data_IF_834090821817
#
_entry.id   IF_834090821817
#
_cell.length_a   1.000
_cell.length_b   1.000
_cell.length_c   1.000
_cell.angle_alpha   90.00
_cell.angle_beta   90.00
_cell.angle_gamma   90.00
#
_symmetry.space_group_name_H-M   'P 1'
#
loop_
_entity.id
_entity.type
_entity.pdbx_description
1 polymer ?
#
# COMPACT_ATOMS: atom_id res chain seq x y z
N UNK A 1 -5.87 2.44 -11.83
CA UNK A 1 -6.05 3.79 -11.80
C UNK A 1 -5.30 4.91 -10.74
N UNK A 2 -4.52 4.17 -9.62
CA UNK A 2 -3.08 4.78 -9.11
C UNK A 2 -2.14 4.97 -9.81
N UNK A 3 -1.63 3.64 -10.75
CA UNK A 3 -1.26 4.06 -11.60
C UNK A 3 -0.94 4.83 -12.95
N UNK A 4 -2.03 4.77 -13.31
CA UNK A 4 -2.17 5.67 -14.62
C UNK A 4 -2.40 7.41 -14.10
N UNK A 5 -2.79 7.48 -12.51
CA UNK A 5 -2.86 8.88 -11.78
C UNK A 5 -1.45 9.35 -11.43
N UNK A 6 -0.88 8.18 -10.99
CA UNK A 6 0.99 8.34 -10.34
C UNK A 6 1.30 9.21 -11.51
N UNK A 7 1.26 8.41 -13.04
CA UNK A 7 1.72 8.95 -14.07
C UNK A 7 1.54 10.30 -14.86
N UNK A 8 0.20 10.30 -14.58
CA UNK A 8 0.01 11.61 -14.79
C UNK A 8 0.10 12.64 -13.95
N UNK A 9 0.84 12.14 -12.57
CA UNK A 9 1.37 13.40 -11.80
C UNK A 9 3.26 13.50 -12.17
N UNK A 10 3.73 12.37 -12.68
CA UNK A 10 4.91 12.64 -13.19
C UNK A 10 5.13 13.59 -14.70
N UNK A 11 3.90 13.56 -15.56
CA UNK A 11 3.89 14.18 -16.44
C UNK A 11 3.50 16.06 -16.20
N UNK A 12 3.09 16.02 -14.56
CA UNK A 12 2.60 17.17 -14.28
C UNK A 12 4.18 17.96 -13.99
N UNK A 13 4.61 17.08 -13.39
CA UNK A 13 6.46 17.64 -13.07
C UNK A 13 7.24 17.79 -14.06
N UNK A 14 7.01 17.24 -14.70
CA UNK A 14 8.12 16.94 -16.12
C UNK A 14 7.70 18.47 -16.97
N UNK A 15 6.49 18.92 -16.90
CA UNK A 15 5.79 20.51 -17.73
C UNK A 15 5.84 21.16 -16.88
N UNK A 16 6.81 21.60 -15.91
CA UNK A 16 6.62 21.85 -14.71
C UNK A 16 5.51 22.96 -14.12
N UNK A 17 4.81 22.20 -13.83
CA UNK A 17 3.02 23.08 -13.30
C UNK A 17 3.43 23.54 -12.13
N UNK A 18 2.40 23.71 -11.83
CA UNK A 18 2.47 24.36 -10.01
C UNK A 18 2.62 23.21 -8.64
N UNK A 19 3.59 23.63 -7.96
CA UNK A 19 3.76 22.86 -7.34
C UNK A 19 2.66 21.90 -5.94
N UNK A 20 2.23 23.25 -5.40
CA UNK A 20 1.19 22.98 -4.66
C UNK A 20 -0.18 21.71 -5.68
N UNK A 21 -0.30 22.33 -6.63
CA UNK A 21 -1.28 21.24 -7.08
C UNK A 21 -0.16 19.72 -7.33
N UNK A 22 0.89 20.20 -7.91
CA UNK A 22 1.37 18.84 -8.05
C UNK A 22 1.51 17.92 -6.25
N UNK A 23 1.14 18.34 -5.45
CA UNK A 23 1.61 18.17 -4.19
C UNK A 23 0.14 17.68 -3.89
N UNK A 24 -0.67 18.44 -4.15
CA UNK A 24 -2.21 17.92 -4.10
C UNK A 24 -2.68 16.40 -4.24
N UNK A 25 -2.61 16.69 -5.89
CA UNK A 25 -2.65 15.12 -6.90
C UNK A 25 -1.72 14.03 -6.16
N UNK A 26 -0.46 14.28 -5.85
CA UNK A 26 0.10 13.38 -5.30
C UNK A 26 -0.15 12.74 -4.10
N UNK A 27 -0.70 13.11 -3.49
CA UNK A 27 -1.32 12.98 -2.05
C UNK A 27 -2.65 12.39 -2.60
N UNK A 28 -3.62 12.80 -3.39
CA UNK A 28 -4.24 11.80 -3.81
C UNK A 28 -4.17 10.46 -4.01
N UNK A 29 -2.87 10.19 -4.89
CA UNK A 29 -2.12 8.92 -5.45
C UNK A 29 -2.18 8.48 -4.58
N UNK A 30 -1.58 8.58 -3.39
CA UNK A 30 -0.78 7.87 -1.94
C UNK A 30 -1.86 7.29 -0.99
N UNK A 31 -3.00 8.26 -1.29
CA UNK A 31 -4.90 7.97 -0.43
C UNK A 31 -4.97 6.90 -1.07
N UNK A 32 -4.80 6.46 -2.28
CA UNK A 32 -5.86 5.48 -3.22
C UNK A 32 -4.87 4.22 -3.27
N UNK A 33 -3.33 4.38 -3.30
CA UNK A 33 -2.92 3.35 -3.20
C UNK A 33 -2.51 2.56 -1.84
N UNK A 34 -2.88 3.54 -0.88
CA UNK A 34 -3.38 3.01 0.65
C UNK A 34 -4.38 2.30 0.81
N UNK A 35 -5.46 3.04 0.09
CA UNK A 35 -7.10 2.41 0.51
C UNK A 35 -6.47 1.03 -0.59
N UNK A 36 -6.14 0.82 -1.48
CA UNK A 36 -5.84 -0.55 -2.17
C UNK A 36 -4.86 -1.45 -1.11
N UNK A 37 -4.50 -1.13 -0.89
CA UNK A 37 -3.25 -1.76 0.11
C UNK A 37 -3.85 -1.84 1.13
N UNK A 38 -4.80 -1.55 1.83
CA UNK A 38 -5.52 -1.70 3.12
C UNK A 38 -6.73 -3.37 2.50
N UNK A 39 -7.29 -2.65 1.10
CA UNK A 39 -8.13 -3.81 1.14
C UNK A 39 -7.93 -4.90 0.38
N UNK A 40 -6.79 -5.57 0.34
CA UNK A 40 -5.60 -6.58 -0.02
C UNK A 40 -5.48 -7.13 1.00
N UNK A 41 -4.83 -6.83 2.23
CA UNK A 41 -4.40 -6.73 3.53
C UNK A 41 -6.14 -7.80 3.84
N UNK A 42 -6.98 -6.69 4.27
CA UNK A 42 -8.36 -7.24 4.35
C UNK A 42 -8.39 -8.40 3.88
N UNK A 43 -8.56 -9.01 2.74
CA UNK A 43 -9.21 -9.65 1.63
C UNK A 43 -8.24 -11.04 2.31
N UNK A 44 -7.07 -10.75 2.33
CA UNK A 44 -6.00 -12.01 2.38
C UNK A 44 -5.80 -11.99 3.67
N UNK A 45 -5.56 -11.13 4.88
CA UNK A 45 -5.07 -11.76 5.87
C UNK A 45 -5.42 -12.65 6.51
N UNK A 46 -6.60 -13.32 6.55
CA UNK A 46 -7.25 -14.35 7.38
C UNK A 46 -6.56 -15.40 6.80
N UNK A 47 -6.06 -15.54 5.32
CA UNK A 47 -5.43 -16.87 4.94
C UNK A 47 -3.80 -16.68 5.63
N UNK A 48 -3.20 -15.70 4.91
CA UNK A 48 -2.00 -15.66 5.79
C UNK A 48 -1.72 -15.90 7.49
N UNK A 49 -2.86 -15.69 8.10
CA UNK A 49 -2.90 -15.95 9.69
C UNK A 49 -3.59 -17.56 9.60
N UNK A 50 -4.46 -18.36 8.65
CA UNK A 50 -4.87 -19.35 9.01
C UNK A 50 -3.20 -20.80 8.77
N UNK A 51 -2.80 -19.94 7.17
CA UNK A 51 -1.70 -21.13 6.68
C UNK A 51 -0.35 -21.00 7.99
N UNK A 52 -0.37 -19.82 8.37
CA UNK A 52 0.99 -19.60 9.68
C UNK A 52 0.42 -20.67 10.38
N UNK A 53 -0.49 -20.47 11.05
CA UNK A 53 -0.95 -21.11 12.36
C UNK A 53 -0.89 -23.03 11.79
N UNK A 54 -1.66 -23.69 10.86
CA UNK A 54 -1.53 -24.79 10.51
C UNK A 54 -0.27 -25.22 10.26
N UNK A 55 0.82 -24.42 10.06
CA UNK A 55 2.03 -24.69 9.60
C UNK A 55 2.85 -25.24 10.66
N UNK A 56 2.31 -24.37 11.42
CA UNK A 56 2.95 -24.69 13.22
C UNK A 56 4.07 -23.63 13.01
N UNK A 57 4.78 -23.17 12.13
CA UNK A 57 5.69 -22.72 12.24
C UNK A 57 6.28 -20.87 12.87
N UNK A 58 6.84 -21.16 13.97
CA UNK A 58 6.66 -19.68 15.20
C UNK A 58 7.46 -18.65 14.45
N UNK A 59 8.42 -18.80 14.00
CA UNK A 59 9.10 -17.57 12.54
C UNK A 59 8.37 -17.39 11.41
N UNK A 60 7.36 -18.57 11.01
CA UNK A 60 6.74 -17.31 10.15
C UNK A 60 5.50 -17.18 10.32
N UNK A 61 5.34 -17.54 11.88
CA UNK A 61 3.81 -16.58 12.45
C UNK A 61 4.63 -14.90 13.17
N UNK A 62 5.91 -14.99 13.32
CA UNK A 62 6.71 -13.75 14.10
C UNK A 62 6.87 -13.00 12.60
N UNK A 63 7.35 -13.42 11.83
CA UNK A 63 7.62 -12.65 10.18
C UNK A 63 6.10 -12.11 10.09
N UNK A 64 5.23 -12.93 10.01
CA UNK A 64 4.00 -12.42 9.61
C UNK A 64 3.53 -10.92 10.62
N UNK A 65 3.64 -11.11 11.61
CA UNK A 65 3.50 -10.29 12.44
C UNK A 65 4.14 -8.51 12.65
N UNK A 66 5.56 -9.34 12.10
CA UNK A 66 6.53 -8.41 11.99
C UNK A 66 5.79 -7.50 10.71
N UNK A 67 5.76 -7.89 9.64
CA UNK A 67 5.18 -7.54 8.66
C UNK A 67 3.72 -6.56 8.27
N UNK A 68 2.74 -7.03 9.29
CA UNK A 68 1.49 -6.56 9.25
C UNK A 68 1.77 -5.21 10.02
N UNK A 69 2.45 -5.34 11.51
CA UNK A 69 3.08 -4.13 11.78
C UNK A 69 3.98 -2.77 11.33
N UNK A 70 4.70 -2.84 10.57
CA UNK A 70 4.91 -2.18 9.07
C UNK A 70 4.15 -2.03 8.51
N UNK A 71 2.79 -2.45 8.14
CA UNK A 71 1.73 -2.19 7.16
C UNK A 71 1.27 -1.28 7.57
N UNK A 72 1.04 -1.08 9.24
CA UNK A 72 0.35 -0.18 9.46
C UNK A 72 0.97 0.64 10.30
N UNK A 73 2.33 1.11 10.12
CA UNK A 73 2.85 2.32 10.50
C UNK A 73 2.79 3.32 9.16
#
# INVERSE_FOLDING_TARGET
>A
RAQGHLDAVRKMVERGEDCAEVLVQLSAVISALNGTGRAILKDHISHCIVDAVEAGDQEAIQALNDAIDRFMR
#
